data_IF_195708842960
#
_entry.id   IF_195708842960
#
_cell.length_a   1.000
_cell.length_b   1.000
_cell.length_c   1.000
_cell.angle_alpha   90.00
_cell.angle_beta   90.00
_cell.angle_gamma   90.00
#
_symmetry.space_group_name_H-M   'P 1'
#
loop_
_entity.id
_entity.type
_entity.pdbx_description
1 polymer ?
#
# COMPACT_ATOMS: atom_id res chain seq x y z
N UNK A 1 33.89 -28.05 43.39
CA UNK A 1 32.85 -27.88 43.68
C UNK A 1 32.48 -26.82 42.96
N UNK A 2 32.00 -27.63 41.79
CA UNK A 2 32.11 -26.58 40.38
C UNK A 2 30.57 -26.10 40.17
N UNK A 3 30.77 -24.24 40.40
CA UNK A 3 29.30 -23.62 40.21
C UNK A 3 29.08 -23.60 38.66
N UNK A 4 28.29 -24.57 38.26
CA UNK A 4 27.18 -24.41 37.25
C UNK A 4 26.10 -23.71 37.39
N UNK A 5 26.11 -22.31 37.57
CA UNK A 5 24.83 -20.94 37.36
C UNK A 5 24.57 -20.82 36.15
N UNK A 6 23.06 -21.31 35.84
CA UNK A 6 22.14 -20.40 35.11
C UNK A 6 22.39 -19.99 34.01
N UNK A 7 22.43 -21.06 32.58
CA UNK A 7 22.01 -20.83 31.65
C UNK A 7 20.78 -21.29 30.90
N UNK A 8 19.22 -20.68 31.81
CA UNK A 8 18.13 -21.05 31.33
C UNK A 8 17.20 -20.30 31.19
N UNK A 9 17.32 -19.32 30.05
CA UNK A 9 16.19 -18.38 29.82
C UNK A 9 15.35 -18.15 28.21
N UNK A 10 15.18 -19.22 27.35
CA UNK A 10 14.50 -19.04 26.53
C UNK A 10 14.03 -20.33 26.12
N UNK A 11 12.88 -20.37 27.47
CA UNK A 11 11.84 -21.35 27.45
C UNK A 11 10.18 -21.06 26.64
N UNK A 12 10.81 -20.29 25.65
CA UNK A 12 9.43 -19.60 25.01
C UNK A 12 10.00 -19.77 23.54
N UNK A 13 9.10 -20.56 22.28
CA UNK A 13 9.48 -20.67 20.93
C UNK A 13 8.43 -20.89 20.58
N UNK A 14 7.93 -19.49 19.73
CA UNK A 14 7.24 -19.90 18.66
C UNK A 14 7.01 -20.91 17.97
N UNK A 15 6.13 -21.47 18.36
CA UNK A 15 5.61 -22.86 17.26
C UNK A 15 5.14 -22.50 15.72
N UNK A 16 4.41 -21.66 16.49
CA UNK A 16 2.85 -21.31 14.86
C UNK A 16 3.65 -20.08 14.30
N UNK A 17 5.56 -19.61 14.40
CA UNK A 17 5.75 -18.04 13.52
C UNK A 17 5.38 -18.52 11.93
N UNK A 18 5.26 -19.35 11.66
CA UNK A 18 5.14 -19.94 10.13
C UNK A 18 3.50 -19.04 9.89
N UNK A 19 2.91 -19.65 10.55
CA UNK A 19 1.02 -19.37 10.60
C UNK A 19 1.18 -17.74 10.76
N UNK A 20 1.68 -16.78 11.50
CA UNK A 20 1.88 -15.80 12.53
C UNK A 20 2.04 -14.87 11.18
N UNK A 21 3.54 -15.40 10.70
CA UNK A 21 4.02 -14.53 9.26
C UNK A 21 3.22 -14.78 8.02
N UNK A 22 3.16 -15.90 7.67
CA UNK A 22 1.52 -16.30 6.84
C UNK A 22 0.87 -15.38 6.91
N UNK A 23 -0.02 -15.29 7.75
CA UNK A 23 -1.10 -14.31 8.28
C UNK A 23 -0.78 -13.07 8.24
N UNK A 24 -0.12 -12.57 8.65
CA UNK A 24 0.88 -11.33 8.28
C UNK A 24 0.27 -10.83 6.53
N UNK A 25 0.83 -11.78 5.53
CA UNK A 25 1.23 -11.44 4.39
C UNK A 25 -0.09 -12.09 3.60
N UNK A 26 -0.49 -12.77 3.84
CA UNK A 26 -1.66 -13.54 3.05
C UNK A 26 -2.37 -12.62 1.88
N UNK A 27 -2.80 -12.13 2.72
CA UNK A 27 -3.62 -11.16 1.02
C UNK A 27 -2.66 -10.49 0.18
N UNK A 28 -1.83 -9.85 0.37
CA UNK A 28 -0.74 -9.38 -0.56
C UNK A 28 -0.02 -10.66 -1.05
N UNK A 29 0.28 -11.59 -0.65
CA UNK A 29 0.69 -12.54 -1.52
C UNK A 29 -0.05 -13.29 -2.48
N UNK A 30 -1.42 -13.77 -2.03
CA UNK A 30 -2.65 -13.97 -3.23
C UNK A 30 -2.87 -12.92 -4.10
N UNK A 31 -2.98 -12.19 -3.90
CA UNK A 31 -3.04 -10.89 -5.00
C UNK A 31 -1.42 -10.84 -6.14
N UNK A 32 -0.48 -10.68 -5.37
CA UNK A 32 0.46 -10.80 -6.10
C UNK A 32 1.11 -11.17 -6.68
N UNK A 33 0.97 -12.93 -6.07
CA UNK A 33 1.14 -14.57 -6.98
C UNK A 33 0.52 -13.81 -7.87
N UNK A 34 -1.21 -13.88 -7.86
CA UNK A 34 -1.82 -13.86 -9.22
C UNK A 34 -1.19 -12.73 -10.28
N UNK A 35 -0.71 -11.88 -10.42
CA UNK A 35 0.14 -10.84 -11.01
C UNK A 35 1.47 -11.65 -11.45
N UNK A 36 2.11 -12.37 -10.38
CA UNK A 36 3.51 -13.04 -10.72
C UNK A 36 4.18 -12.05 -9.81
N UNK A 37 4.12 -10.76 -9.26
CA UNK A 37 5.40 -9.87 -8.82
C UNK A 37 5.82 -10.42 -7.37
N UNK A 38 4.97 -11.14 -6.58
CA UNK A 38 5.21 -11.74 -5.27
C UNK A 38 6.71 -12.09 -5.22
N UNK A 39 7.69 -12.09 -4.02
CA UNK A 39 9.13 -12.32 -4.20
C UNK A 39 9.05 -13.55 -3.87
N UNK A 40 9.18 -15.15 -4.99
CA UNK A 40 9.51 -16.26 -4.48
C UNK A 40 11.03 -16.47 -4.24
N UNK A 41 10.94 -17.72 -3.62
CA UNK A 41 12.12 -18.44 -3.51
C UNK A 41 12.99 -17.99 -5.11
N UNK A 42 14.59 -18.02 -4.85
CA UNK A 42 15.07 -18.24 -6.12
C UNK A 42 15.93 -19.81 -6.63
N UNK A 43 14.55 -20.18 -7.46
CA UNK A 43 15.07 -21.29 -8.13
C UNK A 43 14.93 -21.01 -10.21
N UNK A 44 15.35 -21.70 -10.32
CA UNK A 44 15.41 -21.28 -11.86
C UNK A 44 13.85 -21.29 -12.26
N UNK A 45 13.35 -21.96 -12.19
CA UNK A 45 11.54 -22.28 -12.77
C UNK A 45 10.74 -21.41 -11.91
N UNK A 46 11.21 -20.64 -10.84
CA UNK A 46 10.31 -19.58 -10.00
C UNK A 46 10.91 -18.17 -11.31
N UNK A 47 12.26 -17.87 -11.29
CA UNK A 47 12.42 -16.84 -12.03
C UNK A 47 11.91 -16.88 -13.50
N UNK A 48 12.18 -17.90 -13.96
CA UNK A 48 11.19 -17.59 -15.19
C UNK A 48 9.77 -17.53 -15.45
N UNK A 49 9.12 -18.09 -14.35
CA UNK A 49 7.57 -18.06 -14.14
C UNK A 49 7.53 -16.47 -14.06
N UNK A 50 8.53 -15.95 -13.30
CA UNK A 50 8.56 -14.21 -12.79
C UNK A 50 8.40 -13.64 -13.93
N UNK A 51 9.73 -13.40 -15.11
CA UNK A 51 9.83 -12.63 -15.67
C UNK A 51 8.65 -13.07 -16.66
N UNK A 52 8.49 -14.11 -17.27
CA UNK A 52 7.23 -14.61 -17.69
C UNK A 52 5.93 -13.88 -18.01
N UNK A 53 5.26 -14.04 -16.11
CA UNK A 53 4.16 -13.32 -15.84
C UNK A 53 4.07 -11.91 -15.74
N UNK A 54 5.39 -11.21 -15.21
CA UNK A 54 5.79 -10.04 -15.29
C UNK A 54 5.71 -9.16 -16.66
N UNK A 55 6.09 -9.82 -17.86
CA UNK A 55 6.18 -9.25 -18.88
C UNK A 55 4.79 -9.48 -19.82
N UNK A 56 4.18 -10.19 -19.92
CA UNK A 56 2.88 -10.47 -20.05
C UNK A 56 1.92 -9.31 -19.85
N UNK A 57 1.95 -9.06 -18.22
CA UNK A 57 1.13 -7.93 -17.37
C UNK A 57 1.85 -6.73 -18.07
N UNK A 58 2.45 -6.49 -18.13
CA UNK A 58 2.78 -5.50 -18.87
C UNK A 58 3.00 -5.38 -20.10
N UNK A 59 2.89 -6.00 -20.98
CA UNK A 59 1.90 -5.84 -22.48
C UNK A 59 0.75 -5.42 -22.38
N UNK A 60 -0.09 -6.53 -21.73
CA UNK A 60 -1.47 -6.45 -21.45
C UNK A 60 -1.90 -4.59 -20.52
N UNK A 61 -0.89 -4.18 -19.58
CA UNK A 61 -1.05 -2.80 -19.27
C UNK A 61 -0.94 -1.72 -20.40
N UNK A 62 0.11 -2.23 -21.03
CA UNK A 62 0.37 -1.14 -22.58
C UNK A 62 -0.43 -1.08 -23.72
N UNK A 63 -1.27 -2.76 -23.32
CA UNK A 63 -2.10 -2.78 -24.17
C UNK A 63 -3.70 -2.09 -24.78
N UNK A 64 -4.03 -1.66 -22.35
CA UNK A 64 -4.69 -0.69 -22.22
C UNK A 64 -4.48 0.55 -22.27
N UNK A 65 -2.86 0.73 -21.58
CA UNK A 65 -2.97 2.58 -21.70
C UNK A 65 -2.80 3.34 -22.80
N UNK A 66 -1.93 2.66 -23.65
CA UNK A 66 -1.33 3.17 -25.50
C UNK A 66 -3.16 3.56 -26.05
N UNK A 67 -3.47 2.95 -26.33
CA UNK A 67 -5.31 3.10 -27.05
C UNK A 67 -5.86 4.08 -26.12
N UNK A 68 -5.37 4.04 -24.94
CA UNK A 68 -6.64 5.24 -24.04
C UNK A 68 -6.08 6.66 -24.17
N UNK A 69 -4.90 6.46 -24.33
CA UNK A 69 -3.70 8.21 -24.98
C UNK A 69 -4.28 8.23 -25.86
N UNK A 70 -3.97 7.74 -26.65
CA UNK A 70 -4.46 8.14 -28.20
C UNK A 70 -6.23 8.60 -28.29
N UNK A 71 -6.85 7.71 -27.97
CA UNK A 71 -7.96 8.21 -27.75
C UNK A 71 -8.40 9.61 -27.02
N UNK A 72 -7.19 10.51 -26.25
CA UNK A 72 -7.19 11.18 -25.43
C UNK A 72 -7.21 12.62 -26.45
N UNK A 73 -6.20 12.34 -26.80
CA UNK A 73 -5.30 13.50 -28.02
C UNK A 73 -6.77 13.10 -29.34
N UNK A 74 -7.10 12.49 -29.95
CA UNK A 74 -7.68 12.47 -31.14
C UNK A 74 -9.20 13.09 -31.43
N UNK A 75 -10.08 11.97 -30.21
CA UNK A 75 -11.50 11.88 -30.17
C UNK A 75 -11.95 12.50 -28.86
N UNK A 76 -11.41 13.06 -28.04
CA UNK A 76 -11.84 13.67 -26.77
C UNK A 76 -11.86 15.10 -26.88
N UNK A 77 -13.35 15.50 -26.98
CA UNK A 77 -14.27 16.78 -27.17
C UNK A 77 -14.73 17.73 -26.30
N UNK A 78 -15.23 16.68 -25.12
CA UNK A 78 -15.51 17.23 -23.85
C UNK A 78 -15.08 17.26 -22.77
N UNK A 79 -14.66 18.50 -22.08
CA UNK A 79 -13.88 18.62 -20.49
C UNK A 79 -14.28 17.41 -19.48
N UNK A 80 -15.98 17.02 -19.47
CA UNK A 80 -16.10 15.75 -18.60
C UNK A 80 -15.82 14.30 -19.30
N UNK A 81 -15.22 13.75 -20.11
CA UNK A 81 -14.36 12.66 -20.62
C UNK A 81 -13.42 13.07 -20.72
N UNK A 82 -12.67 14.33 -20.86
CA UNK A 82 -11.19 14.14 -20.59
C UNK A 82 -10.79 13.45 -19.41
N UNK A 83 -11.77 14.42 -18.05
CA UNK A 83 -11.33 14.21 -16.79
C UNK A 83 -11.48 12.67 -16.47
N UNK A 84 -12.57 11.96 -16.55
CA UNK A 84 -12.92 10.27 -16.57
C UNK A 84 -12.01 9.71 -17.14
N UNK A 85 -11.29 10.03 -18.66
CA UNK A 85 -10.48 9.29 -19.52
C UNK A 85 -8.75 9.32 -18.48
N UNK A 86 -8.41 10.85 -17.80
CA UNK A 86 -7.58 11.47 -17.17
C UNK A 86 -7.04 10.68 -16.38
N UNK A 87 -8.28 10.28 -15.48
CA UNK A 87 -8.44 9.87 -14.03
C UNK A 87 -7.80 8.60 -14.09
N UNK A 88 -8.32 7.36 -15.14
CA UNK A 88 -8.12 6.24 -15.21
C UNK A 88 -6.73 5.81 -16.17
N UNK A 89 -6.19 6.91 -16.49
CA UNK A 89 -4.70 6.94 -17.12
C UNK A 89 -3.73 6.90 -15.97
N UNK A 90 -4.20 8.17 -15.24
CA UNK A 90 -3.00 8.43 -14.53
C UNK A 90 -3.20 6.87 -13.03
N UNK A 91 -4.31 6.86 -13.03
CA UNK A 91 -3.94 5.46 -12.15
C UNK A 91 -3.63 3.87 -12.74
N UNK A 92 -3.82 4.01 -14.16
CA UNK A 92 -2.85 2.89 -14.80
C UNK A 92 -1.17 3.41 -15.39
N UNK A 93 -0.79 5.01 -14.84
CA UNK A 93 0.28 4.52 -14.86
C UNK A 93 0.64 4.18 -13.26
N UNK A 94 0.25 4.78 -12.26
CA UNK A 94 0.64 4.74 -11.05
C UNK A 94 1.25 2.89 -10.34
N UNK A 95 -0.45 2.31 -11.42
CA UNK A 95 0.06 0.48 -11.36
C UNK A 95 1.53 -0.12 -11.78
N UNK A 96 2.01 0.99 -13.17
CA UNK A 96 3.44 0.52 -14.21
C UNK A 96 4.23 1.32 -12.70
N UNK A 97 4.41 2.62 -12.17
CA UNK A 97 5.38 3.00 -11.43
C UNK A 97 5.63 2.10 -10.52
N UNK A 98 4.61 1.53 -9.82
CA UNK A 98 4.67 0.62 -8.95
C UNK A 98 4.82 -0.71 -9.31
N UNK A 99 4.85 -1.37 -10.39
CA UNK A 99 5.27 -2.60 -10.13
C UNK A 99 7.17 -2.14 -10.78
N UNK A 100 7.04 -1.39 -11.30
CA UNK A 100 8.85 -0.92 -11.68
C UNK A 100 9.83 -0.59 -10.45
N UNK A 101 9.40 0.04 -9.69
CA UNK A 101 9.69 0.00 -7.90
C UNK A 101 9.82 -1.01 -7.54
N UNK A 102 8.78 -1.94 -7.57
CA UNK A 102 9.07 -3.33 -7.06
C UNK A 102 9.71 -4.54 -7.49
N UNK A 103 10.01 -4.47 -8.35
CA UNK A 103 10.68 -4.94 -9.80
C UNK A 103 12.71 -4.36 -9.08
N UNK A 104 12.66 -3.09 -8.95
CA UNK A 104 13.98 -2.96 -8.89
C UNK A 104 14.61 -2.85 -7.46
N UNK A 105 13.48 -2.71 -6.07
CA UNK A 105 13.76 -3.15 -4.74
C UNK A 105 13.11 -4.33 -4.41
N UNK A 106 13.48 -5.51 -5.10
CA UNK A 106 12.61 -7.13 -5.39
C UNK A 106 13.62 -7.68 -3.94
N UNK A 107 14.57 -7.64 -4.37
CA UNK A 107 15.57 -7.89 -2.83
C UNK A 107 15.75 -7.04 -1.61
N UNK A 108 15.38 -5.94 -1.46
CA UNK A 108 15.25 -5.66 -0.20
C UNK A 108 13.67 -6.08 0.08
N UNK A 109 12.65 -5.83 -0.67
CA UNK A 109 11.34 -6.21 -0.12
C UNK A 109 11.50 -7.81 0.34
N UNK A 110 12.40 -8.76 -0.29
CA UNK A 110 12.32 -9.97 0.03
C UNK A 110 12.93 -10.51 1.15
N UNK A 111 14.12 -9.63 1.52
CA UNK A 111 14.84 -9.65 2.58
C UNK A 111 13.85 -9.22 3.67
N UNK A 112 13.26 -8.38 3.33
CA UNK A 112 11.93 -7.50 4.57
C UNK A 112 11.24 -8.60 4.96
N UNK A 113 10.55 -9.29 3.93
CA UNK A 113 9.80 -10.93 4.32
C UNK A 113 10.11 -11.90 5.21
N UNK A 114 11.79 -12.30 4.67
CA UNK A 114 12.90 -13.06 5.19
C UNK A 114 12.83 -12.69 6.88
N UNK A 115 13.27 -11.17 7.16
CA UNK A 115 13.73 -10.85 8.54
C UNK A 115 12.04 -10.92 9.42
N UNK A 116 11.11 -10.65 8.67
CA UNK A 116 9.73 -10.79 9.32
C UNK A 116 9.49 -12.50 9.96
N UNK A 117 10.07 -13.36 9.08
CA UNK A 117 9.70 -14.72 9.63
C UNK A 117 11.16 -14.85 10.57
N UNK A 118 12.07 -14.61 10.61
CA UNK A 118 12.65 -14.51 11.89
C UNK A 118 12.44 -13.73 12.64
N UNK A 119 11.98 -12.89 12.64
CA UNK A 119 11.16 -11.98 14.04
C UNK A 119 10.06 -12.75 14.56
N UNK A 120 9.21 -13.09 13.79
CA UNK A 120 8.06 -14.30 14.17
C UNK A 120 8.57 -15.12 15.16
N UNK A 121 10.01 -15.83 15.25
CA UNK A 121 10.47 -16.82 15.44
C UNK A 121 11.08 -16.84 16.55
N UNK A 122 12.02 -15.53 16.64
CA UNK A 122 12.89 -15.44 17.51
C UNK A 122 12.31 -14.78 18.52
N UNK A 123 11.13 -14.30 18.92
CA UNK A 123 10.09 -13.77 19.71
C UNK A 123 10.61 -14.64 20.93
N UNK A 124 10.80 -13.71 22.15
CA UNK A 124 10.81 -13.85 23.51
C UNK A 124 9.44 -14.36 24.14
N UNK A 125 8.86 -13.78 24.21
CA UNK A 125 7.58 -14.40 24.95
C UNK A 125 6.31 -14.55 24.12
N UNK A 126 4.83 -14.90 24.62
CA UNK A 126 3.72 -15.10 24.12
C UNK A 126 3.23 -13.25 24.33
N UNK A 127 3.34 -12.45 25.23
CA UNK A 127 2.65 -11.22 25.32
C UNK A 127 3.44 -10.33 23.95
N UNK A 128 4.46 -10.61 23.40
CA UNK A 128 5.19 -10.17 22.56
C UNK A 128 4.76 -10.43 21.13
N UNK A 129 4.29 -11.53 21.59
CA UNK A 129 3.78 -12.40 19.75
C UNK A 129 2.22 -11.35 19.84
N UNK A 130 1.66 -11.53 20.87
CA UNK A 130 0.08 -11.07 21.18
C UNK A 130 0.51 -9.20 20.52
N UNK A 131 1.20 -8.52 21.03
CA UNK A 131 1.39 -7.41 20.04
C UNK A 131 1.98 -7.06 18.63
N UNK A 132 3.02 -7.66 18.13
CA UNK A 132 2.73 -8.14 16.96
C UNK A 132 2.00 -8.61 16.11
N UNK A 133 1.10 -9.47 16.67
CA UNK A 133 -0.34 -10.32 16.03
C UNK A 133 -1.54 -9.11 15.89
N UNK A 134 -1.42 -8.45 17.01
CA UNK A 134 -2.33 -7.33 17.14
C UNK A 134 -2.51 -6.07 16.01
N UNK A 135 -1.03 -5.80 16.14
CA UNK A 135 -0.39 -4.76 14.34
C UNK A 135 -0.99 -5.46 13.15
N UNK A 136 -0.40 -6.57 13.43
CA UNK A 136 -0.75 -7.33 11.83
C UNK A 136 -1.83 -7.46 11.52
N UNK A 137 -2.82 -7.38 12.43
CA UNK A 137 -4.42 -7.11 12.52
C UNK A 137 -5.37 -6.08 11.86
N UNK A 138 -4.57 -5.00 12.48
CA UNK A 138 -4.70 -3.74 12.29
C UNK A 138 -4.19 -3.38 10.55
N UNK A 139 -3.20 -3.59 10.28
CA UNK A 139 -2.80 -3.26 8.72
C UNK A 139 -3.98 -4.34 7.71
N UNK A 140 -4.13 -5.38 8.26
CA UNK A 140 -5.38 -6.59 7.73
C UNK A 140 -6.51 -6.02 7.54
N UNK A 141 -6.69 -5.46 8.33
CA UNK A 141 -8.52 -4.53 8.41
C UNK A 141 -8.23 -3.71 7.49
N UNK A 142 -7.29 -2.92 7.67
CA UNK A 142 -7.19 -1.30 6.41
C UNK A 142 -6.88 -2.14 5.02
N UNK A 143 -6.82 -3.41 4.86
CA UNK A 143 -6.21 -4.04 3.29
C UNK A 143 -7.33 -4.23 2.88
N UNK A 144 -8.56 -5.39 3.69
CA UNK A 144 -9.76 -5.95 3.75
C UNK A 144 -10.86 -4.57 3.36
N UNK A 145 -10.72 -3.61 4.19
CA UNK A 145 -11.75 -2.15 3.46
C UNK A 145 -11.42 -1.43 2.63
N UNK A 146 -10.35 -1.62 2.05
CA UNK A 146 -9.68 -0.88 0.82
C UNK A 146 -10.12 -1.62 -0.04
N UNK A 147 -9.85 -2.67 0.34
CA UNK A 147 -9.97 -4.40 -1.21
C UNK A 147 -11.66 -4.05 -1.25
N UNK A 148 -12.50 -4.08 -0.24
CA UNK A 148 -14.31 -3.69 -0.12
C UNK A 148 -14.65 -2.74 -0.98
N UNK A 149 -14.07 -1.94 -0.59
CA UNK A 149 -14.70 -0.36 -1.33
C UNK A 149 -13.83 -0.09 -2.27
N UNK A 150 -12.48 -0.67 -2.91
CA UNK A 150 -12.34 -0.45 -4.42
C UNK A 150 -12.87 -1.61 -5.27
N UNK A 151 -12.90 -2.76 -4.99
CA UNK A 151 -13.56 -3.74 -5.65
C UNK A 151 -14.80 -3.34 -5.70
N UNK A 152 -15.65 -2.55 -4.94
CA UNK A 152 -17.35 -1.80 -4.58
C UNK A 152 -17.50 -1.32 -5.60
N UNK A 153 -16.48 -0.33 -5.74
CA UNK A 153 -16.61 0.98 -7.00
C UNK A 153 -16.42 0.77 -8.21
N UNK A 154 -15.27 0.07 -8.49
CA UNK A 154 -14.80 -0.59 -9.74
C UNK A 154 -15.18 -1.64 -10.92
N UNK A 155 -15.52 -2.19 -9.74
CA UNK A 155 -16.46 -3.37 -10.67
C UNK A 155 -18.05 -2.89 -11.14
N UNK A 156 -18.74 -1.63 -10.28
CA UNK A 156 -19.45 -1.33 -11.26
C UNK A 156 -19.42 -0.45 -11.91
N UNK A 157 -18.02 0.42 -11.94
CA UNK A 157 -17.72 1.35 -12.77
C UNK A 157 -17.26 0.53 -14.02
N UNK A 158 -16.52 -0.37 -14.40
CA UNK A 158 -15.93 -1.10 -15.34
C UNK A 158 -17.25 -2.05 -15.89
N UNK A 159 -18.15 -2.98 -15.18
CA UNK A 159 -18.90 -3.76 -16.15
C UNK A 159 -20.32 -3.01 -15.70
N UNK A 160 -20.90 -2.68 -14.83
CA UNK A 160 -21.89 -2.29 -15.17
C UNK A 160 -22.67 -1.13 -15.58
N UNK A 161 -21.70 -0.09 -15.79
CA UNK A 161 -22.01 0.79 -16.19
C UNK A 161 -21.92 0.81 -17.63
N UNK A 162 -20.78 0.35 -17.85
CA UNK A 162 -21.05 0.36 -20.03
C UNK A 162 -22.37 -0.44 -20.09
N UNK A 163 -22.59 -1.62 -19.25
CA UNK A 163 -24.34 -2.20 -19.73
C UNK A 163 -25.46 -1.30 -19.51
N UNK A 164 -25.18 -0.73 -18.73
CA UNK A 164 -26.95 0.54 -18.53
C UNK A 164 -26.52 1.71 -19.42
N UNK A 165 -24.95 2.02 -19.91
CA UNK A 165 -25.19 3.28 -20.55
C UNK A 165 -26.07 2.84 -21.91
N UNK A 166 -26.22 4.17 -22.28
CA UNK A 166 -26.98 4.18 -23.95
C UNK A 166 -25.96 3.93 -24.98
N UNK A 167 -26.56 3.02 -25.91
CA UNK A 167 -26.02 2.15 -26.73
C UNK A 167 -25.65 3.38 -27.72
N UNK A 168 -23.91 2.95 -28.48
CA UNK A 168 -23.86 3.56 -29.59
C UNK A 168 -24.41 2.98 -30.31
N UNK A 169 -24.78 3.98 -31.13
CA UNK A 169 -25.94 3.64 -32.63
C UNK A 169 -24.22 3.71 -33.84
N UNK A 170 -23.91 2.89 -34.48
CA UNK A 170 -23.30 2.21 -35.67
C UNK A 170 -24.01 3.45 -37.32
N UNK A 171 -23.09 3.45 -37.92
CA UNK A 171 -23.84 3.89 -39.36
C UNK A 171 -24.07 2.97 -40.05
N UNK A 172 -24.25 1.70 -39.67
CA UNK A 172 -24.99 0.42 -40.24
C UNK A 172 -26.52 0.61 -39.63
N UNK A 173 -26.52 1.49 -38.93
CA UNK A 173 -27.65 1.41 -37.61
C UNK A 173 -27.88 -0.33 -36.81
N UNK A 174 -26.46 -0.38 -36.57
CA UNK A 174 -26.59 -1.38 -35.40
C UNK A 174 -26.47 -0.94 -33.96
N UNK A 175 -26.65 -1.48 -33.17
CA UNK A 175 -26.31 -1.02 -31.74
C UNK A 175 -24.68 -1.33 -30.67
N UNK A 176 -24.35 -1.05 -30.19
CA UNK A 176 -22.56 -1.55 -29.62
C UNK A 176 -23.34 -0.48 -28.27
N UNK A 177 -22.91 -1.25 -27.51
CA UNK A 177 -22.70 -1.85 -25.70
C UNK A 177 -21.05 -0.41 -25.47
N UNK A 178 -21.14 0.82 -25.02
CA UNK A 178 -19.37 1.17 -24.67
C UNK A 178 -18.31 0.47 -24.10
N UNK A 179 -17.56 0.86 -24.67
CA UNK A 179 -16.12 -0.24 -23.78
C UNK A 179 -16.36 0.51 -22.25
N UNK A 180 -16.03 -0.38 -21.64
CA UNK A 180 -15.48 -0.05 -20.00
C UNK A 180 -14.18 1.57 -19.85
N UNK A 181 -13.55 1.32 -20.93
CA UNK A 181 -12.24 1.96 -21.13
C UNK A 181 -12.04 2.63 -22.30
N UNK A 182 -12.74 3.40 -23.05
CA UNK A 182 -12.95 4.64 -23.79
C UNK A 182 -11.65 4.64 -24.46
N UNK A 183 -11.49 4.12 -25.78
CA UNK A 183 -9.84 4.01 -26.53
C UNK A 183 -10.03 3.84 -27.80
N UNK A 184 -8.78 3.87 -28.39
CA UNK A 184 -8.72 4.13 -29.56
C UNK A 184 -8.00 3.25 -30.33
N UNK A 185 -7.88 1.91 -30.67
CA UNK A 185 -7.08 1.07 -31.57
C UNK A 185 -6.82 1.17 -32.87
N UNK A 186 -5.75 1.99 -33.30
CA UNK A 186 -5.51 2.49 -34.74
C UNK A 186 -4.60 1.10 -35.48
N UNK A 187 -4.58 0.24 -34.11
CA UNK A 187 -3.63 -0.91 -35.56
C UNK A 187 -4.97 -2.17 -35.82
N UNK A 188 -6.17 -2.00 -35.65
CA UNK A 188 -7.77 -3.24 -35.97
C UNK A 188 -8.49 -2.34 -36.09
N UNK A 189 -9.34 -2.94 -36.69
CA UNK A 189 -10.71 -2.34 -36.87
C UNK A 189 -11.85 -3.17 -35.61
N UNK A 190 -12.16 -2.61 -34.66
CA UNK A 190 -12.49 -3.07 -33.30
C UNK A 190 -14.11 -3.38 -33.35
N UNK A 191 -14.90 -2.45 -34.39
CA UNK A 191 -16.24 -2.14 -34.46
C UNK A 191 -16.51 -3.39 -34.91
N UNK A 192 -16.19 -4.33 -35.69
CA UNK A 192 -16.54 -5.47 -35.92
C UNK A 192 -16.81 -6.61 -34.96
N UNK A 193 -17.74 -7.47 -34.43
CA UNK A 193 -17.74 -8.87 -34.39
C UNK A 193 -17.30 -9.76 -34.85
N UNK A 194 -16.17 -10.68 -34.44
CA UNK A 194 -16.46 -10.67 -32.84
C UNK A 194 -14.94 -9.71 -31.60
N UNK A 195 -14.09 -8.99 -32.84
CA UNK A 195 -13.27 -8.31 -32.22
C UNK A 195 -13.62 -7.55 -31.01
N UNK A 196 -15.01 -6.35 -31.24
CA UNK A 196 -15.82 -5.97 -29.93
C UNK A 196 -15.68 -6.70 -28.86
N UNK A 197 -16.14 -7.49 -28.84
CA UNK A 197 -16.30 -8.64 -27.44
C UNK A 197 -15.31 -9.25 -27.32
N UNK A 198 -14.03 -9.84 -27.62
CA UNK A 198 -13.15 -9.67 -27.52
C UNK A 198 -12.41 -8.65 -26.60
N UNK A 199 -11.91 -7.45 -27.55
CA UNK A 199 -11.40 -6.44 -26.38
C UNK A 199 -12.12 -6.21 -25.13
N UNK A 200 -13.71 -6.29 -24.82
CA UNK A 200 -14.51 -5.39 -23.90
C UNK A 200 -13.69 -6.92 -23.17
N UNK A 201 -13.54 -7.94 -23.05
CA UNK A 201 -13.12 -8.95 -22.43
C UNK A 201 -11.78 -8.89 -21.89
N UNK A 202 -11.00 -8.50 -23.01
CA UNK A 202 -9.62 -8.27 -22.55
C UNK A 202 -9.33 -7.05 -21.48
N UNK A 203 -9.73 -5.93 -22.08
CA UNK A 203 -10.25 -5.12 -21.33
C UNK A 203 -10.37 -5.05 -19.75
N UNK A 204 -11.51 -5.64 -19.57
CA UNK A 204 -12.00 -6.22 -18.19
C UNK A 204 -10.77 -7.17 -17.30
N UNK A 205 -10.72 -8.18 -18.10
CA UNK A 205 -9.13 -8.80 -17.11
C UNK A 205 -8.12 -7.67 -16.92
N UNK A 206 -7.75 -7.27 -17.84
CA UNK A 206 -6.40 -6.30 -17.80
C UNK A 206 -6.91 -5.42 -16.89
N UNK A 207 -8.20 -4.98 -16.09
CA UNK A 207 -8.47 -3.79 -14.60
C UNK A 207 -8.66 -4.66 -13.98
N UNK A 208 -9.29 -5.76 -14.03
CA UNK A 208 -8.79 -6.77 -12.52
C UNK A 208 -7.64 -7.06 -12.41
N UNK A 209 -6.40 -7.40 -13.22
CA UNK A 209 -4.94 -7.57 -12.81
C UNK A 209 -4.22 -6.12 -12.02
N UNK A 210 -4.57 -5.27 -13.04
CA UNK A 210 -3.86 -3.84 -12.71
C UNK A 210 -5.39 -3.30 -11.20
N UNK A 211 -6.26 -3.99 -10.67
CA UNK A 211 -6.43 -3.70 -9.52
C UNK A 211 -6.31 -4.89 -8.27
N UNK A 212 -6.03 -5.78 -9.02
CA UNK A 212 -5.55 -7.19 -7.73
C UNK A 212 -3.77 -6.93 -7.47
N UNK A 213 -3.08 -5.72 -8.65
CA UNK A 213 -1.68 -5.41 -8.13
C UNK A 213 -1.65 -3.97 -7.21
N UNK A 214 -2.37 -3.53 -7.63
CA UNK A 214 -2.74 -2.36 -6.77
C UNK A 214 -3.29 -2.98 -5.28
N UNK A 215 -4.18 -3.08 -5.04
CA UNK A 215 -4.59 -4.01 -3.81
C UNK A 215 -3.52 -4.82 -2.64
N UNK A 216 -2.53 -6.03 -3.63
CA UNK A 216 -1.47 -6.55 -3.19
C UNK A 216 -0.80 -5.63 -2.88
N UNK A 217 0.17 -4.02 -3.81
CA UNK A 217 0.72 -3.54 -3.35
C UNK A 217 0.15 -2.84 -2.03
N UNK A 218 -0.35 -2.46 -2.03
CA UNK A 218 -1.07 -1.63 -0.73
C UNK A 218 -1.18 -2.69 0.80
N UNK A 219 -1.46 -4.05 0.52
CA UNK A 219 -0.88 -4.96 1.70
C UNK A 219 -0.10 -5.10 1.94
N UNK A 220 0.87 -5.32 1.23
CA UNK A 220 2.28 -5.76 1.64
C UNK A 220 2.98 -4.43 2.40
N UNK A 221 2.53 -3.25 1.68
CA UNK A 221 3.33 -1.57 2.48
C UNK A 221 2.53 -2.02 4.17
N UNK A 222 1.17 -2.31 3.93
CA UNK A 222 0.72 -2.31 5.09
C UNK A 222 1.12 -3.26 6.11
N UNK A 223 1.37 -4.51 5.75
CA UNK A 223 2.01 -5.90 6.30
C UNK A 223 3.08 -5.20 6.88
N UNK A 224 4.29 -4.77 6.25
CA UNK A 224 5.59 -4.75 7.00
C UNK A 224 5.65 -3.41 6.99
N UNK A 225 5.24 -2.23 6.89
CA UNK A 225 5.13 -1.28 8.16
C UNK A 225 4.36 -1.35 9.29
N UNK A 226 2.98 -1.85 9.45
CA UNK A 226 2.42 -2.42 10.85
C UNK A 226 3.35 -3.93 11.34
N UNK A 227 4.56 -4.39 10.65
CA UNK A 227 5.01 -4.79 11.65
C UNK A 227 6.05 -4.45 12.25
N UNK A 228 6.82 -3.43 11.07
CA UNK A 228 7.59 -2.49 11.90
C UNK A 228 6.99 -1.57 13.22
N UNK A 229 5.73 -1.45 13.13
CA UNK A 229 5.29 -0.67 14.82
C UNK A 229 5.15 -1.54 15.47
N UNK A 230 5.12 -3.11 15.22
CA UNK A 230 4.92 -3.76 16.24
C UNK A 230 6.48 -3.95 17.13
N UNK A 231 7.73 -4.04 16.15
CA UNK A 231 8.52 -4.24 16.70
C UNK A 231 9.07 -2.99 17.64
N UNK A 232 8.31 -1.81 17.07
CA UNK A 232 8.89 -0.84 18.43
C UNK A 232 7.74 -0.70 19.35
N UNK A 233 7.08 -1.42 18.96
CA UNK A 233 5.92 -1.40 20.17
C UNK A 233 6.76 -2.61 21.04
N UNK A 234 6.56 -3.69 20.96
CA UNK A 234 7.89 -4.70 21.11
C UNK A 234 8.54 -4.14 22.15
N UNK A 235 9.76 -3.57 21.53
CA UNK A 235 11.02 -2.89 22.33
C UNK A 235 10.32 -2.22 23.46
N UNK A 236 9.35 -0.87 23.69
CA UNK A 236 8.78 -0.06 24.40
C UNK A 236 8.06 -1.22 25.49
N UNK A 237 7.92 -2.01 25.44
CA UNK A 237 6.98 -3.20 26.39
C UNK A 237 7.98 -3.35 27.42
N UNK A 238 9.73 -3.66 26.57
CA UNK A 238 10.88 -4.41 27.19
C UNK A 238 11.32 -3.41 27.86
N UNK A 239 11.46 -1.94 27.69
CA UNK A 239 12.03 -0.98 28.11
C UNK A 239 10.77 -0.82 29.64
N UNK A 240 9.54 -1.01 29.36
CA UNK A 240 8.47 -0.25 30.53
C UNK A 240 8.67 -1.71 31.35
N UNK A 241 9.17 -3.09 31.04
CA UNK A 241 9.69 -4.03 31.86
C UNK A 241 11.01 -4.34 32.53
N UNK A 242 11.83 -3.49 32.60
CA UNK A 242 13.14 -2.99 32.93
C UNK A 242 13.56 -3.64 34.26
N UNK A 243 12.76 -3.15 34.72
CA UNK A 243 13.06 -2.84 36.63
C UNK A 243 12.80 -4.14 37.17
N UNK A 244 11.79 -4.92 36.01
CA UNK A 244 11.30 -6.21 36.79
C UNK A 244 12.38 -7.50 36.76
N UNK A 245 13.53 -7.54 35.62
CA UNK A 245 14.90 -8.09 35.46
C UNK A 245 15.62 -7.76 36.43
N UNK A 246 16.42 -9.28 36.94
CA UNK A 246 17.37 -9.20 37.73
C UNK A 246 18.83 -8.89 36.75
N UNK A 247 19.09 -9.03 35.46
CA UNK A 247 20.08 -8.98 34.99
C UNK A 247 19.83 -7.79 34.12
N UNK A 248 20.51 -6.44 34.53
CA UNK A 248 19.51 -5.03 33.87
C UNK A 248 21.04 -5.12 32.65
N UNK A 249 21.84 -5.40 32.69
CA UNK A 249 22.91 -4.89 31.62
C UNK A 249 22.78 -6.04 30.81
N UNK A 250 22.24 -7.53 30.39
CA UNK A 250 21.81 -8.09 29.54
C UNK A 250 20.59 -7.74 28.76
N UNK A 251 19.67 -7.48 29.40
CA UNK A 251 18.58 -6.81 29.06
C UNK A 251 18.62 -5.53 28.44
N UNK A 252 19.11 -4.40 28.76
CA UNK A 252 19.41 -3.33 28.25
C UNK A 252 20.45 -3.59 26.57
N UNK A 253 21.03 -4.09 26.78
CA UNK A 253 21.65 -4.99 25.41
C UNK A 253 20.47 -5.68 24.20
N UNK A 254 19.73 -6.80 24.91
CA UNK A 254 18.58 -6.99 23.69
C UNK A 254 17.52 -5.66 23.33
N UNK A 255 17.26 -4.73 24.46
CA UNK A 255 16.62 -3.77 24.22
C UNK A 255 17.15 -2.85 23.12
N UNK A 256 18.74 -2.74 22.49
CA UNK A 256 19.27 -1.63 22.51
C UNK A 256 19.21 -2.30 20.56
N UNK A 257 19.14 -4.00 20.73
CA UNK A 257 19.68 -4.45 19.59
C UNK A 257 18.50 -4.58 19.12
N UNK A 258 16.90 -4.56 19.33
CA UNK A 258 15.89 -4.54 19.15
C UNK A 258 15.42 -3.30 18.73
N UNK A 259 15.66 -2.45 19.06
CA UNK A 259 15.76 -1.11 18.96
C UNK A 259 16.13 -0.87 17.88
N UNK A 260 17.67 -1.31 17.52
CA UNK A 260 18.31 -0.92 16.06
C UNK A 260 17.96 -2.05 14.83
N UNK A 261 17.25 -3.01 15.12
CA UNK A 261 16.25 -3.67 14.43
C UNK A 261 15.17 -3.48 13.73
N UNK A 262 15.06 -2.74 15.00
CA UNK A 262 13.00 -1.86 14.46
C UNK A 262 13.51 -0.78 13.44
N UNK A 263 14.44 0.31 13.99
CA UNK A 263 15.00 1.44 12.90
C UNK A 263 15.73 0.66 11.87
N UNK A 264 16.54 -0.20 11.23
CA UNK A 264 16.95 -0.35 10.46
C UNK A 264 15.72 -1.22 9.52
N UNK A 265 15.06 -2.12 9.74
CA UNK A 265 14.00 -2.37 9.37
C UNK A 265 13.39 -0.98 8.93
N UNK A 266 13.01 0.33 9.37
CA UNK A 266 11.84 0.83 9.39
C UNK A 266 12.86 1.43 7.85
N UNK A 267 13.90 2.05 8.46
CA UNK A 267 14.93 2.46 7.17
C UNK A 267 14.36 1.83 5.89
N UNK A 268 14.97 0.34 5.52
CA UNK A 268 14.81 -0.06 4.43
C UNK A 268 13.57 -0.49 3.73
N UNK A 269 12.20 -0.16 4.51
CA UNK A 269 11.25 0.08 4.36
C UNK A 269 10.80 1.22 3.63
N UNK A 270 11.50 2.31 3.97
CA UNK A 270 11.38 3.63 3.69
C UNK A 270 12.13 3.88 2.42
N UNK A 271 13.42 3.23 2.61
CA UNK A 271 13.85 3.23 1.13
C UNK A 271 13.34 2.59 -0.15
N UNK A 272 12.79 1.64 0.19
CA UNK A 272 12.15 0.58 -0.73
C UNK A 272 11.20 0.79 -1.67
N UNK A 273 10.46 1.85 -0.69
CA UNK A 273 8.90 2.15 -0.87
C UNK A 273 8.48 3.72 -1.37
N UNK A 274 9.77 4.21 -1.44
CA UNK A 274 10.06 6.39 -1.52
C UNK A 274 9.42 6.86 -2.72
N UNK A 275 9.49 5.79 -3.68
CA UNK A 275 9.20 6.52 -4.95
C UNK A 275 6.97 5.93 -5.18
N UNK A 276 7.23 4.68 -4.34
CA UNK A 276 5.75 4.45 -4.71
C UNK A 276 4.83 5.38 -3.77
N UNK A 277 5.42 5.60 -2.33
CA UNK A 277 4.74 6.86 -1.54
C UNK A 277 4.89 8.38 -2.22
N UNK A 278 5.68 8.83 -3.06
CA UNK A 278 5.57 10.13 -3.52
C UNK A 278 4.57 9.52 -4.92
N UNK A 279 4.61 8.99 -5.45
CA UNK A 279 3.62 8.87 -6.61
C UNK A 279 2.45 8.89 -6.50
N UNK A 280 2.13 8.35 -5.31
CA UNK A 280 0.84 8.03 -4.95
C UNK A 280 0.00 9.57 -4.51
N UNK A 281 0.95 9.63 -3.32
CA UNK A 281 0.24 10.78 -3.17
C UNK A 281 -0.34 11.84 -4.23
N UNK A 282 1.01 11.95 -5.41
CA UNK A 282 0.53 12.77 -6.27
C UNK A 282 -0.46 12.51 -7.44
N UNK A 283 -0.39 10.88 -7.16
CA UNK A 283 -1.50 10.14 -8.41
C UNK A 283 -3.08 10.26 -7.96
N UNK A 284 -3.35 10.02 -6.72
CA UNK A 284 -4.18 10.30 -6.04
C UNK A 284 -5.02 11.20 -5.90
N UNK A 285 -3.97 12.46 -5.56
CA UNK A 285 -4.82 13.78 -5.53
C UNK A 285 -5.54 14.38 -6.95
N UNK A 286 -4.55 14.10 -7.81
CA UNK A 286 -5.39 14.38 -9.34
C UNK A 286 -6.33 13.20 -9.32
N UNK A 287 -6.40 11.76 -9.06
CA UNK A 287 -7.67 11.06 -9.36
C UNK A 287 -8.55 10.99 -8.70
N UNK A 288 -8.88 11.77 -7.21
CA UNK A 288 -9.57 12.03 -6.53
C UNK A 288 -10.52 13.50 -7.07
N UNK A 289 -9.76 14.53 -7.59
CA UNK A 289 -10.65 15.63 -8.09
C UNK A 289 -11.20 15.66 -9.31
N UNK A 290 -10.81 14.36 -9.75
CA UNK A 290 -11.55 13.95 -11.04
C UNK A 290 -12.58 13.16 -10.84
N UNK A 291 -12.81 12.23 -10.03
CA UNK A 291 -13.53 11.68 -9.67
C UNK A 291 -14.58 12.37 -8.76
N UNK A 292 -14.34 13.16 -8.21
CA UNK A 292 -15.16 14.65 -7.19
C UNK A 292 -15.90 15.40 -8.18
N UNK A 293 -15.45 15.75 -9.36
CA UNK A 293 -16.01 15.95 -10.40
C UNK A 293 -16.90 15.22 -11.08
N UNK A 294 -16.52 14.10 -11.08
CA UNK A 294 -17.27 13.24 -12.13
C UNK A 294 -18.73 13.25 -10.88
N UNK A 295 -18.51 12.89 -10.00
CA UNK A 295 -19.74 12.84 -8.95
C UNK A 295 -20.76 14.43 -9.20
N UNK A 296 -20.47 15.53 -9.28
CA UNK A 296 -20.92 16.65 -9.97
C UNK A 296 -21.88 16.45 -10.71
N UNK A 297 -21.08 16.36 -12.11
CA UNK A 297 -21.84 16.24 -13.09
C UNK A 297 -22.73 14.96 -13.40
N UNK A 298 -22.90 13.72 -12.94
CA UNK A 298 -23.67 12.98 -12.88
C UNK A 298 -24.98 12.86 -11.62
N UNK A 299 -24.85 13.78 -10.51
CA UNK A 299 -25.43 14.61 -9.61
C UNK A 299 -26.69 15.32 -10.93
N UNK A 300 -25.73 16.42 -11.59
CA UNK A 300 -26.51 16.89 -12.48
C UNK A 300 -27.80 16.65 -13.41
N UNK A 301 -27.02 15.53 -13.87
CA UNK A 301 -27.82 14.71 -14.88
C UNK A 301 -28.76 13.62 -14.50
N UNK A 302 -28.55 13.87 -13.51
CA UNK A 302 -30.14 12.88 -12.36
C UNK A 302 -29.58 11.56 -12.79
N UNK A 303 -28.28 10.94 -12.98
CA UNK A 303 -27.92 9.74 -13.16
C UNK A 303 -27.25 8.58 -12.07
N UNK A 304 -28.60 8.82 -10.85
CA UNK A 304 -28.42 8.20 -9.52
C UNK A 304 -27.17 6.71 -9.48
N UNK A 305 -27.37 6.08 -10.29
CA UNK A 305 -26.58 4.53 -10.08
C UNK A 305 -25.13 5.24 -10.18
N UNK A 306 -24.51 5.81 -11.57
CA UNK A 306 -23.43 6.46 -11.87
C UNK A 306 -23.10 7.54 -10.49
N UNK A 307 -23.54 8.27 -10.05
CA UNK A 307 -23.53 9.03 -9.09
C UNK A 307 -22.76 8.41 -7.73
N UNK A 308 -23.63 7.16 -7.90
CA UNK A 308 -23.08 6.60 -6.26
C UNK A 308 -21.67 5.74 -6.75
N UNK A 309 -21.87 5.21 -7.49
CA UNK A 309 -20.25 4.31 -8.11
C UNK A 309 -19.13 5.62 -8.01
N UNK A 310 -19.82 6.74 -8.97
CA UNK A 310 -18.61 7.92 -8.60
C UNK A 310 -17.97 7.97 -7.10
N UNK A 311 -19.18 8.04 -6.33
CA UNK A 311 -18.86 8.48 -4.83
C UNK A 311 -18.48 7.57 -4.42
N UNK A 312 -18.67 5.86 -4.06
CA UNK A 312 -18.29 5.00 -3.76
C UNK A 312 -16.39 4.65 -4.53
N UNK A 313 -16.18 5.19 -5.29
CA UNK A 313 -14.49 5.72 -6.07
C UNK A 313 -13.64 6.39 -5.48
N UNK A 314 -14.35 7.49 -5.10
CA UNK A 314 -13.62 9.00 -4.29
C UNK A 314 -13.57 8.37 -2.96
N UNK A 315 -14.57 7.94 -2.05
CA UNK A 315 -14.43 7.31 -1.18
C UNK A 315 -13.27 6.29 -0.59
N UNK A 316 -13.17 5.63 -1.62
CA UNK A 316 -11.87 4.46 -1.86
C UNK A 316 -10.93 4.92 -2.31
N UNK A 317 -10.76 6.10 -2.93
CA UNK A 317 -9.00 6.72 -2.92
C UNK A 317 -9.10 7.88 -1.90
N UNK A 318 -9.78 8.01 -0.80
CA UNK A 318 -9.66 8.65 0.28
C UNK A 318 -9.10 7.96 1.30
N UNK A 319 -9.57 6.74 1.22
CA UNK A 319 -9.58 5.58 2.21
C UNK A 319 -8.44 4.92 2.15
N UNK A 320 -7.84 5.36 0.66
CA UNK A 320 -6.59 4.29 0.06
C UNK A 320 -5.03 5.57 0.73
N UNK A 321 -5.10 7.13 0.69
CA UNK A 321 -4.40 7.96 1.14
C UNK A 321 -4.19 8.07 2.46
N UNK A 322 -5.62 7.57 2.91
CA UNK A 322 -5.57 7.99 4.47
C UNK A 322 -5.18 6.83 5.40
N UNK A 323 -5.31 5.17 4.81
CA UNK A 323 -4.22 4.31 5.09
C UNK A 323 -2.74 4.50 5.30
N UNK A 324 -2.44 5.10 4.28
CA UNK A 324 -1.33 5.48 3.92
C UNK A 324 0.00 6.23 4.46
N UNK A 325 -1.06 7.30 5.04
CA UNK A 325 -0.74 8.56 5.83
C UNK A 325 -0.70 8.23 7.49
N UNK A 326 -2.04 7.04 7.71
CA UNK A 326 -1.85 6.57 9.08
C UNK A 326 -1.11 6.06 9.93
N UNK A 327 -0.79 4.48 8.54
CA UNK A 327 0.49 3.90 9.06
C UNK A 327 2.06 4.31 9.00
N UNK A 328 1.95 5.64 8.44
CA UNK A 328 3.22 6.19 8.60
C UNK A 328 3.17 7.30 9.44
N UNK A 329 2.15 7.83 9.95
CA UNK A 329 1.89 8.86 11.52
C UNK A 329 2.19 7.68 12.56
N UNK A 330 1.59 6.45 12.66
CA UNK A 330 1.92 5.53 13.47
C UNK A 330 2.83 4.94 13.86
N UNK A 331 3.82 4.63 12.64
CA UNK A 331 5.08 4.21 13.02
C UNK A 331 6.03 5.28 13.44
N UNK A 332 5.86 6.49 12.84
CA UNK A 332 6.43 7.44 14.00
C UNK A 332 6.12 7.81 15.15
N UNK A 333 4.97 7.66 15.76
CA UNK A 333 4.44 7.87 16.91
C UNK A 333 4.86 6.78 18.00
N UNK A 334 5.31 5.37 17.32
CA UNK A 334 5.71 4.08 17.89
C UNK A 334 7.25 4.76 18.32
N UNK A 335 8.03 4.90 16.89
CA UNK A 335 9.31 5.23 17.21
C UNK A 335 9.52 6.79 18.53
N UNK A 336 8.72 7.15 18.12
CA UNK A 336 8.93 8.48 19.53
C UNK A 336 8.80 8.22 21.09
N UNK A 337 7.74 6.96 21.18
CA UNK A 337 6.72 6.48 22.33
C UNK A 337 8.36 5.85 22.98
N UNK A 338 9.31 5.04 22.41
CA UNK A 338 10.44 4.41 22.85
C UNK A 338 11.56 5.95 23.66
N UNK A 339 11.76 6.80 22.91
CA UNK A 339 11.95 8.05 23.90
C UNK A 339 11.82 8.46 25.35
N UNK A 340 9.98 9.02 24.89
CA UNK A 340 9.56 9.18 26.01
C UNK A 340 9.51 8.28 26.90
N UNK A 341 9.55 6.44 26.99
CA UNK A 341 9.38 5.62 27.97
C UNK A 341 10.56 5.31 28.27
N UNK A 342 11.95 5.89 27.78
CA UNK A 342 12.82 5.60 28.44
C UNK A 342 13.62 6.64 28.97
N UNK A 343 12.83 8.17 28.77
CA UNK A 343 13.06 9.11 29.19
C UNK A 343 12.43 9.28 31.26
N UNK A 344 11.03 8.44 31.14
CA UNK A 344 10.57 8.35 32.66
C UNK A 344 11.14 6.88 33.20
N UNK A 345 11.84 6.41 32.64
CA UNK A 345 12.51 5.20 33.60
C UNK A 345 13.57 5.90 34.70
N UNK A 346 13.67 5.60 36.28
CA UNK A 346 14.53 6.12 37.18
C UNK A 346 16.35 5.69 36.78
N UNK A 347 16.60 6.18 35.54
CA UNK A 347 18.05 5.96 34.77
C UNK A 347 18.94 6.39 35.58
N UNK A 348 18.84 7.42 36.63
CA UNK A 348 19.53 8.22 37.50
C UNK A 348 20.30 7.21 38.74
N UNK A 349 18.97 6.71 39.25
CA UNK A 349 19.56 5.44 40.07
C UNK A 349 20.27 4.06 39.49
N UNK A 350 20.11 3.93 38.53
CA UNK A 350 21.21 2.44 37.57
C UNK A 350 22.42 2.88 37.59
N UNK A 351 23.47 1.57 37.43
CA UNK A 351 24.78 1.81 37.39
C UNK A 351 25.23 2.78 36.08
N UNK A 352 26.50 3.64 36.73
CA UNK A 352 26.71 5.38 35.16
C UNK A 352 26.77 4.13 33.86
N UNK A 353 27.32 2.96 33.65
CA UNK A 353 26.98 2.51 32.64
C UNK A 353 26.06 2.21 31.91
N UNK A 354 24.66 1.92 32.53
CA UNK A 354 23.26 1.40 32.00
C UNK A 354 22.76 3.23 31.81
N UNK A 355 23.18 4.17 32.68
CA UNK A 355 22.81 5.22 32.64
C UNK A 355 22.85 6.01 31.02
N UNK A 356 24.20 5.89 31.08
CA UNK A 356 24.55 6.30 29.60
C UNK A 356 23.97 5.26 28.62
N UNK A 357 23.83 3.95 28.50
CA UNK A 357 23.32 3.54 27.61
C UNK A 357 21.49 4.00 27.42
N UNK A 358 21.35 3.92 28.27
CA UNK A 358 19.85 4.67 28.22
C UNK A 358 19.55 5.64 27.89
N UNK A 359 20.23 6.98 27.68
CA UNK A 359 20.86 8.16 27.41
C UNK A 359 21.05 8.01 26.26
N UNK A 360 21.90 6.98 25.49
CA UNK A 360 21.82 7.02 23.95
C UNK A 360 20.78 6.42 23.77
N UNK A 361 19.66 5.70 23.86
CA UNK A 361 18.28 5.14 23.16
C UNK A 361 17.40 6.98 23.38
N UNK A 362 17.53 7.51 24.34
CA UNK A 362 16.82 8.83 24.05
C UNK A 362 17.71 9.50 23.24
N UNK A 363 18.80 9.89 23.05
CA UNK A 363 18.89 10.91 21.93
C UNK A 363 19.18 10.28 20.78
N UNK A 364 18.74 8.62 20.46
CA UNK A 364 18.52 8.11 19.22
C UNK A 364 17.21 8.40 19.21
N UNK A 365 16.30 8.23 19.86
CA UNK A 365 14.59 8.27 19.89
C UNK A 365 14.41 9.82 19.24
N UNK A 366 15.20 10.78 19.92
CA UNK A 366 14.95 12.00 18.94
C UNK A 366 14.72 12.25 17.67
N UNK A 367 15.15 11.32 16.80
CA UNK A 367 15.12 11.37 15.51
C UNK A 367 14.41 10.21 15.35
N UNK A 368 12.61 10.34 14.90
CA UNK A 368 12.20 9.24 14.77
C UNK A 368 11.95 8.45 13.37
N UNK A 369 11.88 7.31 13.72
CA UNK A 369 12.06 6.72 11.87
C UNK A 369 10.53 7.23 11.43
N UNK A 370 10.16 7.60 10.56
CA UNK A 370 9.46 8.35 9.36
C UNK A 370 9.67 7.73 7.85
N UNK A 371 8.38 7.44 7.07
CA UNK A 371 8.72 7.08 5.82
C UNK A 371 8.18 8.23 5.47
N UNK A 372 9.37 8.77 4.00
CA UNK A 372 9.09 9.72 3.02
C UNK A 372 8.95 9.24 1.66
N UNK A 373 8.30 9.91 0.88
CA UNK A 373 8.31 9.67 -0.29
C UNK A 373 9.46 10.98 -1.11
N UNK A 374 10.07 10.09 -1.58
CA UNK A 374 11.49 10.61 -1.79
C UNK A 374 11.93 12.17 -0.74
N UNK A 375 11.87 11.95 0.10
CA UNK A 375 12.46 12.75 1.43
C UNK A 375 11.94 14.19 0.99
N UNK A 376 10.57 14.14 0.41
CA UNK A 376 9.90 15.43 -0.40
C UNK A 376 8.87 15.40 0.63
N UNK A 377 7.97 14.61 0.84
CA UNK A 377 6.42 13.97 1.36
C UNK A 377 6.36 13.24 2.98
N UNK A 378 6.64 13.72 4.44
CA UNK A 378 6.37 12.89 4.90
C UNK A 378 5.07 12.38 5.43
N UNK A 379 5.29 10.54 5.44
CA UNK A 379 3.88 10.48 5.44
C UNK A 379 3.36 10.24 6.76
N UNK A 380 1.70 11.76 6.75
CA UNK A 380 1.38 11.58 8.09
C UNK A 380 -0.06 12.22 7.83
N UNK A 381 -0.58 12.29 8.72
CA UNK A 381 -2.09 12.64 8.56
C UNK A 381 -2.02 13.93 8.45
N UNK A 382 -1.42 15.12 8.28
CA UNK A 382 -1.18 16.53 7.86
C UNK A 382 -0.93 16.21 6.22
N UNK A 383 -0.39 15.62 5.35
CA UNK A 383 -0.52 15.35 4.60
C UNK A 383 -1.78 14.77 3.56
N UNK A 384 -2.44 14.28 4.90
CA UNK A 384 -3.60 13.33 4.25
C UNK A 384 -4.69 14.65 3.80
N UNK A 385 -4.71 15.56 5.22
CA UNK A 385 -5.72 16.49 5.05
C UNK A 385 -5.02 17.73 3.79
N UNK A 386 -3.99 18.10 3.48
CA UNK A 386 -3.46 18.88 2.84
C UNK A 386 -3.64 18.07 1.24
N UNK A 387 -3.91 16.78 0.68
CA UNK A 387 -4.12 15.90 -0.14
C UNK A 387 -5.88 16.70 -0.44
N UNK A 388 -6.81 16.30 0.87
CA UNK A 388 -7.70 16.80 0.57
C UNK A 388 -8.62 18.17 0.53
N UNK A 389 -7.48 19.06 1.12
CA UNK A 389 -7.46 20.79 0.70
C UNK A 389 -7.24 21.08 -0.70
N UNK A 390 -6.27 20.19 -1.15
CA UNK A 390 -5.89 20.82 -2.55
C UNK A 390 -6.93 20.23 -3.94
N UNK A 391 -7.55 18.69 -3.68
CA UNK A 391 -8.25 18.49 -4.61
C UNK A 391 -9.29 18.74 -3.98
N UNK A 392 -10.68 19.78 -2.81
CA UNK A 392 -11.55 20.40 -3.16
C UNK A 392 -11.12 21.62 -3.89
N UNK A 393 -9.75 22.44 -3.63
CA UNK A 393 -9.08 23.37 -4.30
C UNK A 393 -9.58 23.33 -5.94
N UNK A 394 -8.62 22.20 -6.44
CA UNK A 394 -9.20 22.25 -7.65
C UNK A 394 -10.07 21.90 -8.37
N UNK A 395 -11.06 20.88 -7.36
CA UNK A 395 -12.22 20.66 -7.89
C UNK A 395 -12.99 22.35 -7.95
N UNK A 396 -13.12 23.21 -7.12
CA UNK A 396 -13.63 24.72 -7.40
C UNK A 396 -13.49 25.28 -8.38
N UNK A 397 -12.00 25.27 -8.51
CA UNK A 397 -11.34 25.29 -10.08
C UNK A 397 -12.45 24.97 -11.17
N UNK A 398 -12.26 23.74 -11.02
CA UNK A 398 -12.72 22.98 -12.32
C UNK A 398 -14.12 23.63 -12.50
N UNK A 399 -14.94 23.86 -11.08
CA UNK A 399 -16.25 24.11 -11.55
C UNK A 399 -16.66 25.29 -12.18
N UNK A 400 -15.52 26.10 -11.75
CA UNK A 400 -15.47 27.60 -12.04
C UNK A 400 -15.20 27.82 -13.44
N UNK A 401 -14.96 27.02 -14.15
CA UNK A 401 -14.44 26.94 -15.63
C UNK A 401 -15.74 26.17 -16.43
N UNK A 402 -16.38 25.22 -15.76
CA UNK A 402 -17.46 24.64 -16.40
C UNK A 402 -18.84 25.35 -16.70
N UNK A 403 -19.05 26.10 -15.20
CA UNK A 403 -19.82 26.72 -14.95
C UNK A 403 -19.73 28.43 -15.76
#
# INVERSE_FOLDING_TARGET
MSVKTARNIRDYHNIHYKSDAEYTVRVAKILLTMVGIWPRRNTFSNNVKFYVQTTIVFFLMCFLLLPHVIYTYFDCENLTKYMKVIAAQVFSLLAIIKIWTILINRNEIRFCLMEMEVQYRDVECEEDRLVMMNTAKIGRIFTIVYLFLGYGGALPYHVILPLISERIVKADNSTQIPLPYLSDYVFFVIEDSPTYEITFVVQMFTSFLIMSLNYGIYSLIASITMHCCGLFEVTNRRIETILKNRDLRGRIADIIQSHLKAIEYSALVGKSLSIVFLSEMLGCTIIICFLEFGVIVEWEDHKTFSMVTYFVLVTSMFVNVFILSFIGDRLKQESERIGQTSYFLPWYEFPTEIAKNIRIIILRASRPSSLSGAKMLDLSLRVFCDVFKTSAAYLNFLRTMTV
#
